data_IF_194556988313
#
_entry.id   IF_194556988313
#
_cell.length_a   1.000
_cell.length_b   1.000
_cell.length_c   1.000
_cell.angle_alpha   90.00
_cell.angle_beta   90.00
_cell.angle_gamma   90.00
#
_symmetry.space_group_name_H-M   'P 1'
#
loop_
_entity.id
_entity.type
_entity.pdbx_description
1 polymer ?
#
# COMPACT_ATOMS: atom_id res chain seq x y z
N UNK A 1 16.16 -16.56 6.81
CA UNK A 1 16.62 -15.30 5.95
C UNK A 1 16.44 -13.82 7.00
N UNK A 2 16.77 -13.35 6.53
CA UNK A 2 17.17 -11.39 6.75
C UNK A 2 16.18 -11.04 5.83
N UNK A 3 15.38 -10.32 6.42
CA UNK A 3 14.01 -9.99 5.10
C UNK A 3 14.71 -8.50 4.40
N UNK A 4 15.07 -8.45 3.14
CA UNK A 4 15.52 -7.34 2.79
C UNK A 4 14.17 -6.62 1.96
N UNK A 5 13.97 -4.86 2.15
CA UNK A 5 12.70 -4.47 1.92
C UNK A 5 12.90 -3.79 0.54
N UNK A 6 12.89 -4.91 -0.60
CA UNK A 6 13.23 -3.93 -2.12
C UNK A 6 12.07 -5.15 -3.16
N UNK A 7 11.96 -4.44 -3.73
CA UNK A 7 11.11 -4.96 -4.68
C UNK A 7 11.00 -6.82 -5.37
N UNK A 8 12.83 -6.83 -5.26
CA UNK A 8 12.76 -8.13 -5.37
C UNK A 8 12.38 -9.36 -4.48
N UNK A 9 12.27 -8.47 -3.45
CA UNK A 9 11.92 -9.51 -1.90
C UNK A 9 10.56 -9.56 -1.63
N UNK A 10 9.70 -8.68 -2.29
CA UNK A 10 8.58 -8.72 -2.16
C UNK A 10 7.99 -9.34 -3.61
N UNK A 11 8.77 -9.07 -4.76
CA UNK A 11 7.83 -10.60 -5.65
C UNK A 11 8.30 -11.59 -5.21
N UNK A 12 9.51 -11.89 -3.95
CA UNK A 12 9.45 -13.40 -3.36
C UNK A 12 8.02 -13.79 -2.28
N UNK A 13 7.69 -12.36 -1.98
CA UNK A 13 6.27 -12.54 -1.21
C UNK A 13 5.15 -12.88 -1.80
N UNK A 14 5.59 -12.54 -3.27
CA UNK A 14 3.97 -12.66 -3.69
C UNK A 14 3.89 -14.16 -4.10
N UNK A 15 5.26 -14.56 -4.29
CA UNK A 15 5.14 -15.64 -5.72
C UNK A 15 5.03 -17.09 -4.40
N UNK A 16 5.84 -16.98 -2.88
CA UNK A 16 5.93 -17.30 -1.89
C UNK A 16 3.73 -17.34 -1.53
N UNK A 17 3.23 -16.51 -1.73
CA UNK A 17 1.96 -16.57 -1.50
C UNK A 17 0.95 -17.61 -2.84
N UNK A 18 1.11 -17.03 -3.41
CA UNK A 18 0.79 -18.02 -4.89
C UNK A 18 1.38 -19.47 -4.40
N UNK A 19 2.55 -20.00 -4.15
CA UNK A 19 2.98 -21.25 -3.73
C UNK A 19 2.31 -21.66 -2.89
N UNK A 20 2.03 -21.56 -1.64
CA UNK A 20 1.29 -21.27 -0.58
C UNK A 20 -0.13 -21.54 -0.51
N UNK A 21 -0.86 -21.75 -2.05
CA UNK A 21 -2.37 -21.93 -2.38
C UNK A 21 -3.42 -20.43 -1.84
N UNK A 22 -2.41 -19.10 -1.61
CA UNK A 22 -3.80 -18.07 -1.54
C UNK A 22 -3.90 -17.71 -2.83
N UNK A 23 -5.55 -17.03 -2.51
CA UNK A 23 -5.62 -16.50 -3.29
C UNK A 23 -6.03 -14.81 -3.20
N UNK A 24 -5.76 -13.81 -3.90
CA UNK A 24 -5.82 -12.61 -3.54
C UNK A 24 -7.33 -11.83 -3.76
N UNK A 25 -7.56 -11.08 -3.04
CA UNK A 25 -8.68 -10.37 -2.88
C UNK A 25 -9.17 -9.15 -2.50
N UNK A 26 -10.25 -8.72 -2.55
CA UNK A 26 -10.65 -7.25 -2.12
C UNK A 26 -11.69 -7.32 -1.11
N UNK A 27 -11.74 -6.52 0.08
CA UNK A 27 -12.66 -6.29 1.33
C UNK A 27 -14.24 -5.80 0.93
N UNK A 28 -14.68 -6.30 -0.17
CA UNK A 28 -16.35 -6.50 -0.70
C UNK A 28 -16.89 -7.42 0.40
N UNK A 29 -16.38 -8.57 0.58
CA UNK A 29 -17.19 -9.29 1.63
C UNK A 29 -15.76 -10.29 2.55
N UNK A 30 -16.67 -10.76 3.44
CA UNK A 30 -15.72 -11.81 4.37
C UNK A 30 -15.30 -12.60 3.17
N UNK A 31 -13.80 -13.15 3.89
CA UNK A 31 -12.78 -13.73 3.24
C UNK A 31 -13.19 -14.86 3.50
N UNK A 32 -13.10 -15.87 2.69
CA UNK A 32 -13.18 -17.41 2.36
C UNK A 32 -11.85 -18.25 2.84
N UNK A 33 -11.17 -19.06 3.91
CA UNK A 33 -10.35 -19.63 3.91
C UNK A 33 -9.36 -19.79 2.50
N UNK A 34 -8.02 -19.46 2.49
CA UNK A 34 -6.91 -19.41 1.91
C UNK A 34 -6.88 -18.18 1.07
N UNK A 35 -7.64 -17.23 1.45
CA UNK A 35 -7.49 -15.90 1.12
C UNK A 35 -6.62 -14.92 1.95
N UNK A 36 -5.61 -13.87 0.98
CA UNK A 36 -4.66 -12.99 1.33
C UNK A 36 -5.57 -11.68 1.06
N UNK A 37 -6.05 -11.19 1.57
CA UNK A 37 -5.93 -9.51 1.42
C UNK A 37 -4.56 -8.31 1.38
N UNK A 38 -4.50 -8.16 0.42
CA UNK A 38 -2.81 -7.02 0.23
C UNK A 38 -3.65 -5.76 0.35
N UNK A 39 -3.33 -4.88 1.24
CA UNK A 39 -3.42 -3.53 1.89
C UNK A 39 -2.27 -2.96 1.34
N UNK A 40 -2.29 -1.69 0.80
CA UNK A 40 -1.42 -0.72 0.91
C UNK A 40 -1.64 0.80 1.43
N UNK A 41 -1.00 0.82 2.39
CA UNK A 41 -1.23 2.60 3.10
C UNK A 41 -0.33 3.05 2.15
N UNK A 42 -0.81 4.44 1.30
CA UNK A 42 0.12 4.98 0.56
C UNK A 42 0.06 6.64 1.25
N UNK A 43 1.36 6.17 2.26
CA UNK A 43 1.23 7.83 3.41
C UNK A 43 2.23 8.88 2.64
N UNK A 44 3.30 8.30 1.46
CA UNK A 44 4.44 9.41 0.93
C UNK A 44 4.62 9.29 -0.66
N UNK A 45 4.48 8.31 -1.09
CA UNK A 45 4.67 8.42 -2.85
C UNK A 45 3.99 7.46 -3.48
N UNK A 46 3.20 8.24 -4.35
CA UNK A 46 2.45 7.77 -5.74
C UNK A 46 3.25 6.89 -6.61
N UNK A 47 4.23 7.67 -6.73
CA UNK A 47 5.34 6.30 -7.93
C UNK A 47 5.69 5.33 -7.37
N UNK A 48 6.23 5.44 -5.57
CA UNK A 48 6.24 3.93 -4.90
C UNK A 48 4.91 2.90 -5.23
N UNK A 49 3.88 3.70 -4.95
CA UNK A 49 2.50 2.67 -5.14
C UNK A 49 2.34 2.37 -6.55
N UNK A 50 2.71 2.92 -7.30
CA UNK A 50 2.79 2.27 -8.87
C UNK A 50 4.12 1.41 -9.59
N UNK A 51 4.88 1.54 -8.85
CA UNK A 51 6.47 0.90 -8.72
C UNK A 51 5.59 -0.76 -8.13
N UNK A 52 5.19 -0.66 -7.23
CA UNK A 52 4.88 -2.00 -6.52
C UNK A 52 3.53 -2.65 -7.36
N UNK A 53 2.16 -1.89 -7.48
CA UNK A 53 1.22 -2.06 -7.96
C UNK A 53 1.49 -2.84 -9.60
N UNK A 54 2.28 -2.42 -10.42
CA UNK A 54 2.97 -2.92 -12.01
C UNK A 54 3.68 -4.55 -11.00
N UNK A 55 4.57 -4.33 -10.47
CA UNK A 55 5.18 -5.92 -9.65
C UNK A 55 3.63 -6.58 -9.68
N UNK A 56 3.40 -6.37 -8.80
CA UNK A 56 2.04 -7.03 -8.34
C UNK A 56 1.06 -7.55 -9.26
N UNK A 57 0.63 -6.65 -10.36
CA UNK A 57 -0.17 -7.10 -11.37
C UNK A 57 0.62 -8.35 -12.48
N UNK A 58 2.20 -8.04 -12.49
CA UNK A 58 2.88 -9.10 -13.60
C UNK A 58 3.02 -10.41 -12.78
N UNK A 59 2.81 -10.37 -11.50
CA UNK A 59 2.43 -11.72 -10.98
C UNK A 59 1.03 -11.98 -10.34
N UNK A 60 0.48 -11.24 -11.09
CA UNK A 60 -1.27 -11.92 -11.28
C UNK A 60 -1.43 -11.95 -10.24
N UNK A 61 -1.41 -10.60 -9.10
CA UNK A 61 -1.95 -10.71 -7.48
C UNK A 61 -2.70 -9.12 -8.11
N UNK A 62 -3.45 -8.96 -6.79
CA UNK A 62 -4.68 -8.08 -7.11
C UNK A 62 -4.30 -7.57 -5.57
N UNK A 63 -4.42 -5.84 -5.17
CA UNK A 63 -4.18 -5.41 -3.63
C UNK A 63 -5.63 -3.58 -3.92
N UNK A 64 -5.84 -3.76 -2.24
CA UNK A 64 -6.34 -2.66 -2.41
C UNK A 64 -5.19 -1.72 -1.62
N UNK A 65 -4.88 -0.21 -2.46
CA UNK A 65 -4.25 1.02 -2.17
C UNK A 65 -5.11 1.92 -1.44
N UNK A 66 -4.51 2.45 -0.81
CA UNK A 66 -5.43 3.43 0.44
C UNK A 66 -4.72 4.76 0.31
N UNK A 67 -5.34 5.68 -0.47
CA UNK A 67 -5.18 7.32 -0.66
C UNK A 67 -5.53 8.21 0.06
N UNK A 68 -4.55 8.95 0.56
CA UNK A 68 -5.11 10.46 1.34
C UNK A 68 -5.34 11.20 0.94
N UNK A 69 -6.52 11.40 0.82
CA UNK A 69 -7.52 12.80 -0.11
C UNK A 69 -6.47 13.80 0.22
N UNK A 70 -5.67 14.09 1.35
CA UNK A 70 -5.02 15.44 2.03
C UNK A 70 -3.86 15.04 2.74
N UNK A 71 -3.01 14.45 1.51
CA UNK A 71 -1.27 14.51 1.81
C UNK A 71 -0.69 15.67 1.86
N UNK A 72 0.52 15.90 2.54
CA UNK A 72 1.90 16.73 2.60
C UNK A 72 2.51 16.31 1.31
N UNK A 73 2.94 14.92 0.73
CA UNK A 73 3.50 14.99 0.17
C UNK A 73 3.29 14.52 -1.54
N UNK A 74 1.96 14.51 -1.90
CA UNK A 74 1.02 14.19 -2.81
C UNK A 74 -0.12 15.14 -3.06
N UNK A 75 -0.10 15.62 -4.10
CA UNK A 75 -1.52 15.77 -5.07
C UNK A 75 -2.10 14.97 -5.52
N UNK A 76 -3.71 14.25 -4.96
CA UNK A 76 -4.24 13.67 -6.11
C UNK A 76 -5.37 14.64 -7.21
N UNK A 77 -5.16 15.50 -7.37
CA UNK A 77 -6.10 16.60 -8.05
C UNK A 77 -5.02 17.07 -8.91
N UNK A 78 -3.71 16.72 -9.08
CA UNK A 78 -2.73 17.11 -9.70
C UNK A 78 -2.88 16.08 -11.09
N UNK A 79 -2.31 16.21 -12.65
CA UNK A 79 -2.00 15.33 -13.40
C UNK A 79 -1.60 13.78 -13.15
N UNK A 80 -0.37 13.76 -12.30
CA UNK A 80 0.40 12.88 -11.40
C UNK A 80 -0.62 12.15 -10.98
N UNK A 81 -1.27 13.07 -9.77
CA UNK A 81 -2.45 11.92 -9.00
C UNK A 81 -3.18 11.54 -9.68
N UNK A 82 -4.07 12.04 -10.88
CA UNK A 82 -4.93 11.72 -11.53
C UNK A 82 -4.78 10.48 -12.43
N UNK A 83 -3.37 10.71 -12.95
CA UNK A 83 -2.75 9.50 -13.34
C UNK A 83 -2.54 8.00 -13.02
N UNK A 84 -2.18 8.69 -11.81
CA UNK A 84 -1.46 7.28 -10.43
C UNK A 84 -2.91 6.28 -9.89
N UNK A 85 -4.68 7.15 -9.84
CA UNK A 85 -5.28 6.46 -9.81
C UNK A 85 -5.67 5.43 -10.90
N UNK A 86 -5.86 6.54 -12.22
CA UNK A 86 -6.28 5.58 -13.14
C UNK A 86 -5.65 4.53 -13.43
N UNK A 87 -4.03 4.26 -13.39
CA UNK A 87 -3.13 3.42 -13.41
C UNK A 87 -3.03 2.02 -12.44
N UNK A 88 -3.60 2.93 -11.19
CA UNK A 88 -3.62 1.48 -10.12
C UNK A 88 -5.10 0.80 -10.86
N UNK A 89 -6.19 1.77 -11.05
CA UNK A 89 -7.60 0.67 -11.64
C UNK A 89 -6.97 -0.20 -12.47
N UNK A 90 -6.38 0.58 -13.76
CA UNK A 90 -5.97 -0.31 -14.99
C UNK A 90 -5.24 -1.54 -14.76
N UNK A 91 -4.33 -1.52 -13.40
CA UNK A 91 -3.86 -2.60 -13.32
C UNK A 91 -4.12 -3.73 -12.21
N UNK A 92 -6.01 -3.43 -12.49
CA UNK A 92 -6.73 -4.27 -11.99
C UNK A 92 -6.53 -4.07 -10.46
N UNK A 93 -6.13 -3.17 -9.72
CA UNK A 93 -6.25 -2.71 -7.96
C UNK A 93 -7.40 -2.16 -8.01
N UNK A 94 -7.81 -1.93 -6.69
CA UNK A 94 -8.66 -1.40 -5.83
C UNK A 94 -8.15 0.07 -5.16
N UNK A 95 -9.26 1.36 -5.05
CA UNK A 95 -8.57 2.31 -4.78
C UNK A 95 -9.50 2.42 -3.81
N UNK A 96 -8.84 2.31 -2.08
CA UNK A 96 -9.61 3.76 -0.71
C UNK A 96 -9.28 4.46 -0.50
N UNK A 97 -10.16 5.03 0.60
CA UNK A 97 -9.38 5.97 1.02
C UNK A 97 -8.46 5.72 2.45
N UNK A 98 -7.70 6.27 2.20
CA UNK A 98 -6.46 6.72 3.87
C UNK A 98 -6.85 7.86 4.73
N UNK A 99 -7.52 7.74 5.92
CA UNK A 99 -7.99 8.64 6.30
C UNK A 99 -7.04 8.84 7.49
N UNK A 100 -7.22 10.10 8.12
CA UNK A 100 -7.00 10.99 9.42
C UNK A 100 -7.80 10.96 10.19
N UNK A 101 -7.79 10.10 11.41
CA UNK A 101 -9.27 10.48 12.11
C UNK A 101 -9.33 12.04 12.92
N UNK A 102 -10.50 12.61 13.03
CA UNK A 102 -11.93 12.23 12.46
C UNK A 102 -12.52 12.23 11.14
N UNK A 103 -11.54 13.10 10.52
CA UNK A 103 -12.09 13.15 9.23
C UNK A 103 -11.90 12.08 8.05
N UNK A 104 -12.96 12.14 7.50
CA UNK A 104 -13.67 11.08 5.89
C UNK A 104 -14.05 12.12 5.31
N UNK A 105 -13.16 12.60 4.23
CA UNK A 105 -13.33 12.92 3.21
C UNK A 105 -13.72 12.01 1.73
N UNK A 106 -15.02 12.51 1.62
CA UNK A 106 -15.66 11.29 0.48
C UNK A 106 -14.42 11.98 -0.95
N UNK A 107 -14.06 10.69 -1.80
CA UNK A 107 -13.81 10.82 -3.18
C UNK A 107 -14.63 10.32 -4.15
N UNK A 108 -15.28 10.45 -4.73
CA UNK A 108 -15.98 9.26 -6.02
C UNK A 108 -15.19 8.98 -6.97
N UNK A 109 -13.67 9.34 -6.50
CA UNK A 109 -12.78 8.27 -7.59
C UNK A 109 -12.10 6.69 -6.76
N UNK A 110 -12.50 6.80 -5.54
CA UNK A 110 -12.82 5.96 -4.18
C UNK A 110 -13.60 4.75 -4.50
N UNK A 111 -12.90 3.53 -4.01
CA UNK A 111 -14.46 2.67 -3.84
C UNK A 111 -14.57 2.95 -2.33
N UNK A 112 -15.63 2.20 -1.77
CA UNK A 112 -16.30 2.57 -0.53
C UNK A 112 -15.17 1.25 0.21
N UNK A 113 -14.44 1.53 0.52
CA UNK A 113 -13.62 1.47 1.19
C UNK A 113 -12.44 2.41 2.42
N UNK A 114 -11.94 2.47 3.66
CA UNK A 114 -11.21 2.94 4.35
C UNK A 114 -10.32 2.00 5.23
N UNK A 115 -9.49 2.71 5.19
CA UNK A 115 -8.29 2.20 6.53
C UNK A 115 -7.74 3.73 7.24
N UNK A 116 -7.69 3.55 8.07
CA UNK A 116 -7.07 4.74 9.02
C UNK A 116 -5.21 5.01 9.13
N UNK A 117 -5.21 6.16 8.87
CA UNK A 117 -3.99 6.60 9.20
C UNK A 117 -3.57 7.00 10.69
N UNK A 118 -2.63 5.78 11.32
CA UNK A 118 -2.54 5.76 12.06
C UNK A 118 -3.12 6.33 13.80
N UNK A 119 -4.58 5.87 13.73
CA UNK A 119 -5.55 6.35 14.88
C UNK A 119 -4.95 5.64 16.26
N UNK A 120 -5.82 6.46 16.97
CA UNK A 120 -5.79 5.63 18.29
C UNK A 120 -6.42 4.07 18.54
N UNK A 121 -5.95 3.82 19.19
CA UNK A 121 -6.52 2.58 19.57
C UNK A 121 -8.09 1.89 19.57
N UNK A 122 -8.40 3.01 20.21
CA UNK A 122 -10.51 3.08 20.93
C UNK A 122 -11.09 3.80 18.95
N UNK A 123 -10.36 3.90 18.01
CA UNK A 123 -10.95 4.68 17.15
C UNK A 123 -10.55 3.78 15.64
N UNK A 124 -9.71 2.84 15.74
CA UNK A 124 -9.36 2.22 14.86
C UNK A 124 -10.29 1.19 14.33
N UNK A 125 -10.95 1.27 15.53
CA UNK A 125 -12.73 -0.39 14.90
C UNK A 125 -13.84 0.78 14.52
N UNK A 126 -14.06 2.23 15.16
CA UNK A 126 -15.11 2.54 14.64
C UNK A 126 -16.16 2.65 13.57
N UNK A 127 -17.04 1.78 13.25
CA UNK A 127 -17.98 2.20 12.22
C UNK A 127 -17.83 3.37 11.34
N UNK A 128 -17.87 3.64 10.00
CA UNK A 128 -17.75 4.46 9.11
C UNK A 128 -18.89 4.69 8.29
N UNK A 129 -20.27 5.19 8.57
CA UNK A 129 -21.28 5.50 7.69
C UNK A 129 -20.97 5.14 5.96
N UNK A 130 -21.45 4.40 5.12
CA UNK A 130 -20.93 4.32 3.94
C UNK A 130 -19.45 3.78 3.44
N UNK A 131 -19.10 3.84 4.63
CA UNK A 131 -16.94 3.05 4.27
C UNK A 131 -17.76 1.61 4.81
N UNK A 132 -16.28 0.44 4.31
CA UNK A 132 -16.41 -0.80 5.02
C UNK A 132 -14.42 -0.35 5.60
N UNK A 133 -14.68 -0.10 6.74
CA UNK A 133 -13.70 0.02 7.82
C UNK A 133 -12.99 -1.57 7.53
N UNK A 134 -11.52 -1.44 7.02
CA UNK A 134 -10.96 -2.36 6.70
C UNK A 134 -10.10 -2.67 8.62
N UNK A 135 -10.16 -1.87 8.97
CA UNK A 135 -9.41 -2.60 10.33
C UNK A 135 -10.16 -3.18 11.53
N UNK A 136 -11.49 -2.83 10.98
CA UNK A 136 -12.46 -3.92 11.91
C UNK A 136 -12.39 -5.44 11.87
N UNK A 137 -12.56 -6.05 13.03
CA UNK A 137 -13.01 -7.51 12.53
C UNK A 137 -14.81 -7.72 12.12
N UNK A 138 -14.32 -9.10 10.95
CA UNK A 138 -13.28 -9.87 10.76
C UNK A 138 -12.30 -10.25 9.56
N UNK A 139 -11.80 -9.13 8.78
CA UNK A 139 -11.42 -9.07 7.66
C UNK A 139 -10.23 -9.96 7.40
N UNK A 140 -9.55 -10.39 8.24
CA UNK A 140 -8.71 -11.88 8.72
C UNK A 140 -8.47 -12.29 9.76
N UNK A 141 -7.88 -13.35 10.17
CA UNK A 141 -7.59 -14.01 11.20
C UNK A 141 -6.27 -13.87 11.50
N UNK A 142 -5.37 -13.46 10.89
CA UNK A 142 -3.91 -13.28 11.15
C UNK A 142 -3.77 -11.55 10.51
N UNK A 143 -2.72 -10.74 10.90
CA UNK A 143 -2.80 -9.40 10.65
C UNK A 143 -1.41 -9.52 10.34
N UNK A 144 -0.54 -9.56 9.13
CA UNK A 144 0.88 -9.01 9.16
C UNK A 144 0.85 -7.38 8.92
N UNK A 145 1.99 -6.44 9.00
CA UNK A 145 2.42 -5.35 8.81
C UNK A 145 3.69 -5.03 8.59
N UNK A 146 4.67 -4.20 7.72
CA UNK A 146 5.63 -3.74 7.80
C UNK A 146 6.23 -2.49 8.13
N UNK A 147 4.88 -1.86 8.69
CA UNK A 147 5.32 -0.63 9.41
C UNK A 147 6.67 -0.20 10.38
N UNK A 148 7.15 0.80 9.69
CA UNK A 148 8.73 1.48 10.59
C UNK A 148 9.55 0.71 9.54
N UNK A 149 9.18 -0.13 8.51
CA UNK A 149 10.55 -1.16 7.77
C UNK A 149 10.68 -2.43 8.86
N UNK A 150 9.31 -3.04 9.60
CA UNK A 150 9.65 -3.98 11.03
C UNK A 150 8.63 -4.89 10.55
N UNK A 151 9.16 -6.26 10.39
CA UNK A 151 8.20 -6.93 10.64
C UNK A 151 8.01 -7.74 11.83
N UNK A 152 6.74 -7.25 12.65
CA UNK A 152 7.15 -7.75 14.27
C UNK A 152 6.99 -9.10 14.33
N UNK A 153 6.74 -9.95 13.74
CA UNK A 153 6.38 -11.03 13.71
C UNK A 153 7.79 -11.94 12.93
N UNK A 154 8.42 -11.53 11.91
CA UNK A 154 9.69 -11.98 11.54
C UNK A 154 9.08 -11.78 9.69
N UNK A 155 9.70 -12.07 9.22
CA UNK A 155 9.49 -12.07 7.51
C UNK A 155 8.07 -13.11 7.39
N UNK A 156 6.85 -12.51 6.57
CA UNK A 156 6.08 -13.40 6.17
C UNK A 156 6.23 -14.36 5.16
N UNK A 157 7.85 -14.57 4.69
CA UNK A 157 8.18 -15.42 3.42
C UNK A 157 7.63 -16.81 3.76
N UNK A 158 7.94 -17.37 4.94
CA UNK A 158 8.10 -18.73 5.25
C UNK A 158 6.57 -19.16 5.49
N UNK A 159 5.83 -18.39 6.41
CA UNK A 159 4.59 -18.53 6.20
C UNK A 159 3.79 -18.48 5.09
N UNK A 160 3.97 -17.10 4.72
CA UNK A 160 2.88 -17.42 3.25
C UNK A 160 3.35 -18.88 2.59
N UNK A 161 4.52 -19.03 1.78
CA UNK A 161 5.33 -20.58 1.01
C UNK A 161 4.23 -21.87 1.98
N UNK A 162 3.87 -21.70 2.81
CA UNK A 162 3.40 -22.73 3.85
C UNK A 162 1.83 -22.60 4.07
N UNK A 163 1.48 -21.45 3.18
CA UNK A 163 -0.33 -21.34 2.90
C UNK A 163 -0.57 -21.70 4.65
N UNK A 164 0.23 -21.08 5.56
CA UNK A 164 -0.37 -21.27 7.25
C UNK A 164 -1.58 -20.61 7.80
N UNK A 165 -2.19 -19.66 7.43
CA UNK A 165 -3.35 -19.09 7.68
C UNK A 165 -4.04 -19.31 6.62
N UNK A 166 -5.62 -19.38 7.47
CA UNK A 166 -6.41 -19.40 6.60
C UNK A 166 -7.29 -17.89 5.53
N UNK A 167 -6.67 -17.16 6.57
CA UNK A 167 -7.22 -15.89 5.93
C UNK A 167 -6.35 -14.58 6.73
N UNK A 168 -5.42 -13.98 5.79
CA UNK A 168 -3.90 -13.16 6.17
C UNK A 168 -4.69 -11.56 5.50
N UNK A 169 -4.30 -10.65 6.30
CA UNK A 169 -4.46 -9.22 6.07
C UNK A 169 -2.48 -9.25 6.18
N UNK A 170 -1.97 -8.47 4.77
CA UNK A 170 -1.13 -8.35 4.15
C UNK A 170 -0.59 -7.06 4.54
N UNK A 171 -0.47 -6.15 5.13
CA UNK A 171 -0.16 -4.38 5.06
C UNK A 171 1.26 -4.27 4.97
N UNK A 172 1.33 -3.47 3.89
CA UNK A 172 2.58 -2.85 2.90
C UNK A 172 2.39 -1.37 2.59
N UNK A 173 3.69 -0.24 2.89
CA UNK A 173 4.12 0.55 2.66
C UNK A 173 4.68 0.90 1.82
N UNK A 174 3.87 0.78 0.01
CA UNK A 174 4.78 1.03 -0.89
C UNK A 174 6.14 1.61 -0.95
N UNK A 175 6.54 2.84 -0.13
CA UNK A 175 7.84 3.37 -0.31
C UNK A 175 8.78 2.73 0.38
N UNK A 176 8.50 1.75 1.29
CA UNK A 176 9.20 0.96 2.33
C UNK A 176 9.90 0.13 1.47
N UNK A 177 9.63 -0.55 0.44
CA UNK A 177 9.79 -1.83 -1.14
C UNK A 177 10.78 -0.96 -2.44
N UNK A 178 10.33 0.33 -2.62
CA UNK A 178 10.45 1.12 -4.16
C UNK A 178 11.80 1.98 -3.60
N UNK A 179 11.92 2.40 -2.66
CA UNK A 179 13.12 2.85 -1.95
C UNK A 179 14.06 2.42 -1.67
N UNK A 180 15.71 2.36 -1.86
CA UNK A 180 16.55 1.52 -0.85
C UNK A 180 17.33 2.09 0.34
N UNK A 181 16.89 1.26 1.26
CA UNK A 181 17.84 1.62 2.34
C UNK A 181 17.78 0.49 3.35
N UNK A 182 18.48 0.63 4.34
CA UNK A 182 18.79 -0.28 5.38
C UNK A 182 18.08 -0.44 6.58
N UNK A 183 17.36 1.19 6.51
CA UNK A 183 16.92 1.63 7.87
C UNK A 183 15.93 2.86 7.36
N UNK A 184 14.76 2.68 7.88
CA UNK A 184 13.58 3.86 7.55
C UNK A 184 14.09 5.09 7.51
N UNK A 185 15.08 5.55 8.31
CA UNK A 185 15.84 6.42 7.97
C UNK A 185 16.55 6.89 6.31
N UNK A 186 16.72 5.51 6.21
CA UNK A 186 17.45 5.73 5.21
C UNK A 186 16.68 5.53 3.79
N UNK A 187 15.79 4.81 3.55
CA UNK A 187 14.78 4.64 2.90
C UNK A 187 13.92 5.93 2.56
N UNK A 188 13.82 6.67 3.54
CA UNK A 188 13.17 8.37 3.58
C UNK A 188 14.07 9.25 2.87
N UNK A 189 15.07 8.92 3.04
CA UNK A 189 15.98 10.12 2.71
C UNK A 189 16.17 9.69 1.35
N UNK A 190 15.91 8.52 0.75
CA UNK A 190 16.44 7.78 -0.91
C UNK A 190 15.21 8.45 -1.48
N UNK A 191 13.87 8.00 -0.45
CA UNK A 191 12.82 8.64 -1.18
C UNK A 191 12.71 10.27 -1.65
N UNK A 192 12.88 11.39 -0.64
CA UNK A 192 12.90 11.97 -0.80
C UNK A 192 14.20 12.94 -1.80
N UNK A 193 15.19 12.44 -1.72
CA UNK A 193 16.37 12.68 -3.37
C UNK A 193 15.78 12.22 -4.54
N UNK A 194 14.99 10.91 -4.56
CA UNK A 194 14.38 10.67 -6.00
C UNK A 194 13.26 12.00 -6.10
N UNK A 195 12.44 12.43 -5.07
CA UNK A 195 11.37 13.63 -5.26
C UNK A 195 11.77 14.51 -5.77
N UNK A 196 12.92 15.04 -5.37
CA UNK A 196 13.54 16.35 -5.60
C UNK A 196 14.07 16.55 -7.27
N UNK A 197 14.80 15.23 -7.21
CA UNK A 197 15.56 15.24 -9.01
C UNK A 197 13.85 15.18 -9.51
N UNK A 198 12.79 14.22 -9.64
CA UNK A 198 11.70 14.45 -10.50
C UNK A 198 11.12 16.22 -10.42
N UNK A 199 11.01 16.83 -9.27
CA UNK A 199 10.90 18.21 -9.26
C UNK A 199 11.93 19.16 -9.68
N UNK A 200 13.19 18.79 -10.20
CA UNK A 200 14.21 19.63 -10.68
C UNK A 200 14.00 19.12 -12.49
N UNK A 201 13.98 18.04 -12.38
CA UNK A 201 13.58 17.44 -14.21
C UNK A 201 11.85 18.53 -14.47
N UNK A 202 10.93 18.57 -13.69
CA UNK A 202 9.62 19.06 -13.81
C UNK A 202 10.13 20.79 -14.40
N UNK A 203 10.92 20.94 -13.42
CA UNK A 203 11.00 22.66 -13.26
C UNK A 203 11.78 22.99 -14.56
N UNK A 204 12.41 22.16 -15.34
CA UNK A 204 13.56 21.98 -16.47
C UNK A 204 12.14 22.04 -17.40
N UNK A 205 11.62 21.22 -17.66
CA UNK A 205 10.20 20.90 -18.70
C UNK A 205 9.10 21.93 -18.31
N UNK A 206 9.52 22.83 -17.10
CA UNK A 206 8.10 24.11 -17.35
C UNK A 206 9.12 25.10 -18.26
N UNK A 207 10.43 25.33 -18.47
CA UNK A 207 11.12 25.92 -18.85
C UNK A 207 11.89 27.23 -17.88
N UNK A 208 11.78 27.07 -16.81
CA UNK A 208 13.02 27.41 -15.33
C UNK A 208 14.58 27.22 -15.56
N UNK A 209 15.11 28.29 -15.83
CA UNK A 209 16.23 28.33 -15.70
C UNK A 209 16.77 28.01 -14.17
N UNK A 210 17.50 26.68 -14.40
CA UNK A 210 18.36 26.61 -13.05
C UNK A 210 19.72 26.79 -13.09
N UNK A 211 20.42 27.32 -14.12
CA UNK A 211 21.83 27.46 -14.08
C UNK A 211 22.32 28.86 -12.85
#
# INVERSE_FOLDING_TARGET
MSCEFDLAHYRELLHAAKAGGYRFAFFERAPEPGTLLLRHDVDLSLDAALAVAELEAEAGATATYFLMTRSEFYNLNAPSGEHAIERLRGLGHRVGLHAVWPDVDRDERFDSVLAWHNPDPEYMREPVGGFVNVMEAPWADVYRSDSNQHWRQGCPHEELAAGTFERLQLLTHPEIWAYPGSSMRETMLSMLDAERERRLTQLVADRIDLA
#
